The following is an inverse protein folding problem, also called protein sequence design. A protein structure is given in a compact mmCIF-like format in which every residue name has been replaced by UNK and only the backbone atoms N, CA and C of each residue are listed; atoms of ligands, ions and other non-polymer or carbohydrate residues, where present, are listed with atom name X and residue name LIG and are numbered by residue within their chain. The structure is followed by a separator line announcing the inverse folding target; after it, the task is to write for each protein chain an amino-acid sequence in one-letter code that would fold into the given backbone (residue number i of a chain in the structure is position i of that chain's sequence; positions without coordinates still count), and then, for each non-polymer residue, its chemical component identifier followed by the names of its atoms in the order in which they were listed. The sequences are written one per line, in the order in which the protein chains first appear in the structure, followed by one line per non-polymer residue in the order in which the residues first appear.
data_IF_371574190661
#
_entry.id   IF_371574190661
#
_cell.length_a   1.000
_cell.length_b   1.000
_cell.length_c   1.000
_cell.angle_alpha   90.00
_cell.angle_beta   90.00
_cell.angle_gamma   90.00
#
_symmetry.space_group_name_H-M   'P 1'
#
loop_
_entity.id
_entity.type
_entity.pdbx_description
1 polymer ?
#
# COMPACT_ATOMS: atom_id res chain seq x y z
N UNK A 1 19.44 -0.82 -2.17
CA UNK A 1 20.56 -0.52 -2.13
C UNK A 1 21.17 -0.70 -0.62
N UNK A 2 22.56 -0.55 -0.81
CA UNK A 2 23.72 0.08 0.58
C UNK A 2 24.00 1.51 0.29
N UNK A 3 24.32 1.94 1.14
CA UNK A 3 24.98 3.52 0.76
C UNK A 3 25.99 3.72 -0.12
N UNK A 4 26.93 2.35 0.05
CA UNK A 4 28.39 2.45 -0.90
C UNK A 4 28.20 1.73 -2.21
N UNK A 5 27.10 1.37 -2.20
CA UNK A 5 26.66 0.35 -3.51
C UNK A 5 26.41 1.45 -4.86
N UNK A 6 27.68 0.86 -6.12
CA UNK A 6 27.21 1.45 -7.26
C UNK A 6 25.69 0.98 -7.42
N UNK A 7 24.91 1.90 -8.42
CA UNK A 7 23.82 1.20 -8.86
C UNK A 7 23.33 1.49 -10.43
N UNK A 8 23.34 0.98 -11.29
CA UNK A 8 23.79 1.19 -12.50
C UNK A 8 22.39 0.56 -13.51
N UNK A 9 21.13 0.06 -12.47
CA UNK A 9 19.80 -0.17 -13.10
C UNK A 9 19.45 0.94 -13.94
N UNK A 10 18.08 0.34 -14.48
CA UNK A 10 17.51 1.84 -15.30
C UNK A 10 16.37 2.07 -14.49
N UNK A 11 16.15 1.76 -13.34
CA UNK A 11 15.38 2.55 -12.38
C UNK A 11 16.04 2.92 -10.99
N UNK A 12 16.20 4.01 -10.40
CA UNK A 12 17.04 4.50 -9.25
C UNK A 12 16.26 3.17 -7.76
N UNK A 13 17.03 2.57 -6.95
CA UNK A 13 16.37 1.84 -5.57
C UNK A 13 16.94 3.00 -4.87
N UNK A 14 15.63 3.97 -4.48
CA UNK A 14 15.04 4.53 -3.93
C UNK A 14 15.30 4.27 -1.84
N UNK A 15 14.86 3.03 -1.89
CA UNK A 15 15.26 2.54 -0.28
C UNK A 15 16.93 2.46 0.04
N UNK A 16 17.67 2.25 1.06
CA UNK A 16 18.86 2.15 1.40
C UNK A 16 18.82 0.96 2.93
N UNK A 17 19.63 0.32 3.04
CA UNK A 17 19.53 -0.53 3.81
C UNK A 17 19.59 0.29 5.16
N UNK A 18 20.64 1.57 5.46
CA UNK A 18 21.12 2.36 6.14
C UNK A 18 19.58 2.67 7.22
N UNK A 19 18.81 3.11 6.16
CA UNK A 19 17.54 4.02 6.45
C UNK A 19 16.47 3.63 6.76
N UNK A 20 16.46 2.14 6.85
CA UNK A 20 15.61 0.85 7.27
C UNK A 20 16.01 0.87 8.41
N UNK A 21 17.73 0.45 8.49
CA UNK A 21 18.31 0.10 9.89
C UNK A 21 18.08 1.26 10.97
N UNK A 22 17.77 2.79 10.45
CA UNK A 22 17.82 3.89 11.25
C UNK A 22 16.24 3.63 11.80
N UNK A 23 15.16 3.41 10.97
CA UNK A 23 14.03 3.16 11.36
C UNK A 23 13.96 2.27 12.35
N UNK A 24 14.24 0.64 12.23
CA UNK A 24 14.25 -0.16 13.02
C UNK A 24 14.89 0.46 14.41
N UNK A 25 16.12 1.14 14.81
CA UNK A 25 16.60 1.55 15.98
C UNK A 25 15.46 2.74 16.40
N UNK A 26 15.00 3.41 15.33
CA UNK A 26 13.86 4.56 16.01
C UNK A 26 12.71 3.96 16.61
N UNK A 27 11.93 2.86 15.96
CA UNK A 27 11.17 2.11 16.43
C UNK A 27 11.18 1.35 17.54
N UNK A 28 12.48 0.73 17.95
CA UNK A 28 12.84 -0.60 18.38
C UNK A 28 11.64 -1.81 18.25
N UNK A 29 12.44 -1.78 17.18
CA UNK A 29 11.91 -3.31 16.67
C UNK A 29 12.49 -4.21 16.71
N UNK A 30 12.08 -5.17 16.62
CA UNK A 30 12.90 -6.52 17.26
C UNK A 30 12.07 -7.47 15.94
N UNK A 31 13.41 -8.92 15.71
CA UNK A 31 12.56 -9.63 14.90
C UNK A 31 12.77 -9.14 13.39
N UNK A 32 13.23 -8.51 13.44
CA UNK A 32 12.98 -7.74 12.14
C UNK A 32 13.63 -8.54 10.65
N UNK A 33 13.38 -8.64 9.28
CA UNK A 33 14.20 -8.92 8.63
C UNK A 33 14.66 -7.97 7.36
N UNK A 34 15.51 -8.00 6.68
CA UNK A 34 16.28 -6.84 6.19
C UNK A 34 16.21 -7.70 4.95
N UNK A 35 15.31 -7.58 4.10
CA UNK A 35 15.45 -8.81 2.99
C UNK A 35 15.79 -7.84 1.61
N UNK A 36 16.40 -8.33 0.51
CA UNK A 36 16.82 -7.29 -0.65
C UNK A 36 15.73 -7.74 -1.58
N UNK A 37 15.30 -6.39 -1.97
CA UNK A 37 14.39 -6.42 -3.49
C UNK A 37 15.35 -6.96 -4.51
N UNK A 38 15.04 -7.99 -5.22
CA UNK A 38 15.32 -8.26 -6.39
C UNK A 38 15.58 -6.98 -7.28
N UNK A 39 16.99 -7.24 -7.91
CA UNK A 39 17.51 -6.43 -9.00
C UNK A 39 16.54 -6.33 -10.12
N UNK A 40 16.24 -7.53 -10.66
CA UNK A 40 15.43 -7.74 -11.92
C UNK A 40 13.77 -7.37 -11.60
N UNK A 41 13.39 -7.14 -10.37
CA UNK A 41 12.34 -6.29 -10.26
C UNK A 41 12.39 -5.25 -10.67
N UNK A 42 13.40 -4.45 -9.73
CA UNK A 42 13.69 -2.73 -9.84
C UNK A 42 13.54 -2.62 -10.79
N UNK A 43 14.77 -3.16 -12.07
CA UNK A 43 14.65 -2.91 -13.30
C UNK A 43 13.48 -3.50 -14.71
N UNK A 44 12.63 -4.38 -13.73
CA UNK A 44 11.49 -3.98 -14.42
C UNK A 44 10.30 -2.95 -14.21
N UNK A 45 10.77 -2.06 -13.10
CA UNK A 45 9.71 -0.78 -13.01
C UNK A 45 9.54 -1.00 -11.23
N UNK A 46 9.61 -1.68 -10.90
CA UNK A 46 9.20 -2.20 -9.35
C UNK A 46 9.49 -0.82 -8.36
N UNK A 47 9.45 0.80 -8.07
CA UNK A 47 10.50 1.08 -7.38
C UNK A 47 10.11 1.60 -5.58
N UNK A 48 9.03 0.21 -5.35
CA UNK A 48 8.71 -0.10 -3.81
C UNK A 48 8.57 -1.69 -3.87
N UNK A 49 8.47 -1.87 -2.57
CA UNK A 49 8.12 -3.86 -2.35
C UNK A 49 7.06 -3.60 -2.56
N UNK A 50 5.85 -3.32 -1.96
CA UNK A 50 4.36 -3.11 -1.87
C UNK A 50 3.89 -3.39 -3.60
N UNK A 51 4.92 -3.14 -5.14
CA UNK A 51 4.28 -3.76 -5.86
C UNK A 51 4.81 -4.88 -6.34
N UNK A 52 5.16 -6.01 -5.85
CA UNK A 52 5.59 -7.15 -5.87
C UNK A 52 5.68 -8.09 -4.47
N UNK A 53 5.17 -7.68 -3.51
CA UNK A 53 5.14 -8.58 -2.30
C UNK A 53 4.19 -7.39 -1.36
N UNK A 54 3.30 -8.25 -1.03
CA UNK A 54 2.29 -7.97 0.28
C UNK A 54 2.14 -9.01 1.29
N UNK A 55 2.08 -8.94 2.81
CA UNK A 55 1.93 -9.72 3.55
C UNK A 55 0.97 -9.11 4.78
N UNK A 56 0.35 -10.48 5.10
CA UNK A 56 -0.09 -9.69 6.39
C UNK A 56 -0.58 -10.67 7.71
N UNK A 57 -1.04 -10.89 8.69
CA UNK A 57 -0.84 -11.81 9.84
C UNK A 57 0.15 -12.65 9.41
N UNK A 58 -0.08 -13.77 9.45
CA UNK A 58 0.91 -15.11 9.29
C UNK A 58 1.58 -15.50 7.81
N UNK A 59 1.00 -14.33 6.58
CA UNK A 59 0.68 -15.06 5.09
C UNK A 59 1.64 -13.57 4.59
N UNK A 60 2.79 -14.32 3.40
CA UNK A 60 3.33 -13.44 2.87
C UNK A 60 3.03 -13.56 1.19
N UNK A 61 2.66 -12.96 0.55
CA UNK A 61 1.65 -13.18 -1.11
C UNK A 61 3.01 -12.13 -1.78
N UNK A 62 3.73 -13.32 -2.67
CA UNK A 62 4.64 -12.45 -3.38
C UNK A 62 5.24 -13.42 -4.57
N UNK A 63 5.97 -11.90 -5.65
CA UNK A 63 6.17 -12.63 -6.98
C UNK A 63 7.55 -13.35 -6.76
N UNK A 64 7.91 -14.37 -7.57
CA UNK A 64 8.95 -15.15 -7.34
C UNK A 64 10.44 -13.93 -7.18
N UNK A 65 10.20 -13.14 -8.32
CA UNK A 65 11.15 -12.01 -8.48
C UNK A 65 11.14 -11.48 -7.38
N UNK A 66 11.06 -10.97 -6.38
CA UNK A 66 10.33 -10.12 -5.26
C UNK A 66 12.05 -10.00 -4.35
N UNK A 67 12.47 -10.80 -4.03
CA UNK A 67 13.80 -10.80 -3.42
C UNK A 67 15.08 -11.10 -4.42
N UNK A 68 16.45 -10.57 -4.00
CA UNK A 68 17.36 -11.36 -4.47
C UNK A 68 17.46 -12.50 -4.58
N UNK A 69 17.20 -13.31 -2.93
CA UNK A 69 17.64 -14.28 -2.43
C UNK A 69 16.44 -14.76 -1.62
N UNK A 70 15.42 -15.60 -2.78
CA UNK A 70 13.63 -15.36 -2.05
C UNK A 70 13.96 -16.73 -0.93
N UNK A 71 15.05 -17.95 -1.20
CA UNK A 71 15.34 -19.28 -0.05
C UNK A 71 15.81 -18.28 1.34
N UNK A 72 16.42 -17.44 1.34
CA UNK A 72 17.24 -16.83 2.45
C UNK A 72 16.77 -15.93 3.77
N UNK A 73 15.57 -15.90 2.23
CA UNK A 73 14.64 -14.35 2.80
C UNK A 73 13.46 -15.15 3.72
N UNK A 74 12.89 -16.25 3.32
CA UNK A 74 11.83 -17.67 3.26
C UNK A 74 12.61 -17.46 5.02
N UNK A 75 14.07 -18.23 4.87
CA UNK A 75 14.59 -18.99 5.83
C UNK A 75 14.63 -17.90 7.43
N UNK A 76 15.02 -16.52 6.96
CA UNK A 76 15.30 -15.68 7.59
C UNK A 76 13.85 -15.56 8.67
N UNK A 77 12.83 -14.97 7.81
CA UNK A 77 11.10 -15.06 8.00
C UNK A 77 10.80 -15.86 8.82
N UNK A 78 10.99 -17.20 8.18
CA UNK A 78 10.75 -18.58 9.56
C UNK A 78 11.56 -18.22 10.99
N UNK A 79 13.01 -18.16 10.78
CA UNK A 79 13.97 -17.50 12.04
C UNK A 79 13.04 -16.91 12.76
N UNK A 80 12.60 -15.21 12.49
CA UNK A 80 12.09 -14.58 13.20
C UNK A 80 10.65 -14.60 13.31
N UNK A 81 9.71 -15.33 13.06
CA UNK A 81 8.05 -15.86 13.44
C UNK A 81 8.13 -16.51 14.82
N UNK A 82 8.23 -15.94 15.29
CA UNK A 82 8.45 -16.83 16.97
C UNK A 82 6.40 -16.93 17.38
N UNK A 83 6.53 -18.10 17.51
CA UNK A 83 4.81 -18.56 17.78
C UNK A 83 4.05 -18.90 16.74
N UNK A 84 4.22 -18.62 15.53
CA UNK A 84 3.82 -19.24 14.42
C UNK A 84 4.41 -19.61 13.15
N UNK A 85 3.45 -20.31 12.01
CA UNK A 85 4.52 -20.58 10.90
C UNK A 85 4.48 -20.04 9.79
N UNK A 86 4.83 -18.96 9.20
CA UNK A 86 4.88 -18.35 7.89
C UNK A 86 4.10 -18.83 6.87
N UNK A 87 3.21 -18.43 6.06
CA UNK A 87 2.71 -18.96 4.79
C UNK A 87 3.05 -18.01 3.56
N UNK A 88 3.75 -18.72 2.93
CA UNK A 88 4.54 -18.53 1.93
C UNK A 88 3.68 -18.37 0.41
N UNK A 89 2.94 -17.77 -0.15
CA UNK A 89 2.24 -17.72 -1.48
C UNK A 89 2.88 -16.67 -2.65
N UNK A 90 3.87 -17.87 -3.72
CA UNK A 90 4.64 -17.28 -4.24
C UNK A 90 4.19 -17.49 -5.55
N UNK A 91 4.05 -16.31 -6.41
CA UNK A 91 3.43 -16.56 -8.11
C UNK A 91 4.92 -16.51 -9.13
N UNK A 92 4.66 -17.48 -9.87
CA UNK A 92 5.97 -18.15 -10.76
C UNK A 92 5.38 -16.71 -12.07
N UNK A 93 6.66 -16.70 -12.50
CA UNK A 93 7.12 -15.57 -13.63
C UNK A 93 6.08 -16.27 -14.83
N UNK A 94 6.15 -17.40 -15.05
CA UNK A 94 5.38 -18.28 -15.94
C UNK A 94 3.92 -18.05 -16.01
N UNK A 95 3.44 -18.45 -15.01
CA UNK A 95 2.12 -17.73 -13.81
C UNK A 95 1.56 -16.37 -14.63
N UNK A 96 2.35 -15.54 -13.90
CA UNK A 96 2.06 -14.30 -13.91
C UNK A 96 4.03 -13.39 -14.04
N UNK A 97 4.26 -13.22 -15.97
CA UNK A 97 5.06 -12.10 -16.20
C UNK A 97 5.44 -11.11 -15.06
N UNK A 98 6.48 -10.69 -14.39
CA UNK A 98 6.85 -9.10 -14.20
C UNK A 98 5.96 -7.92 -14.84
N UNK A 99 5.70 -7.75 -16.23
CA UNK A 99 5.46 -6.76 -16.33
C UNK A 99 4.06 -6.82 -16.24
N UNK A 100 3.02 -7.56 -16.39
CA UNK A 100 1.80 -8.15 -16.20
C UNK A 100 1.67 -7.70 -14.03
N UNK A 101 2.18 -8.33 -13.53
CA UNK A 101 2.13 -7.88 -12.28
C UNK A 101 2.41 -6.49 -12.01
N UNK A 102 3.30 -5.75 -12.40
CA UNK A 102 3.31 -3.91 -12.81
C UNK A 102 2.25 -3.79 -12.92
N UNK A 103 1.87 -3.65 -14.38
CA UNK A 103 0.95 -3.31 -15.37
C UNK A 103 -0.98 -3.45 -14.12
N UNK A 104 -0.42 -4.18 -13.53
CA UNK A 104 -2.06 -5.30 -12.79
C UNK A 104 -1.98 -4.39 -11.86
N UNK A 105 -1.19 -3.81 -11.07
CA UNK A 105 -1.15 -3.83 -9.41
C UNK A 105 -1.81 -5.25 -8.57
N UNK A 106 -1.25 -6.40 -9.07
CA UNK A 106 -1.40 -7.53 -8.14
C UNK A 106 -1.15 -7.38 -6.92
N UNK A 107 0.27 -6.86 -6.46
CA UNK A 107 0.90 -7.16 -5.12
C UNK A 107 0.65 -6.07 -4.78
N UNK A 108 -0.24 -4.61 -5.32
CA UNK A 108 -0.31 -3.25 -4.68
C UNK A 108 -1.79 -3.50 -3.80
N UNK A 109 -2.32 -5.05 -3.91
CA UNK A 109 -3.67 -4.87 -3.19
C UNK A 109 -3.52 -5.34 -1.83
N UNK A 110 -4.79 -4.65 -1.22
CA UNK A 110 -5.08 -4.67 0.73
C UNK A 110 -5.47 -6.24 0.44
N UNK A 111 -4.32 -6.87 1.63
CA UNK A 111 -4.16 -8.49 2.08
C UNK A 111 -4.97 -7.98 3.64
N UNK A 112 -6.40 -8.64 4.08
CA UNK A 112 -6.71 -8.56 5.10
C UNK A 112 -7.92 -9.21 5.69
N UNK A 113 -7.91 -9.67 6.84
CA UNK A 113 -9.07 -10.43 7.12
C UNK A 113 -10.20 -9.76 7.65
N UNK A 114 -11.13 -9.74 6.99
CA UNK A 114 -12.53 -9.82 7.30
C UNK A 114 -12.87 -10.25 8.74
N UNK A 115 -13.73 -9.22 9.38
CA UNK A 115 -14.02 -10.53 10.68
C UNK A 115 -15.35 -11.20 10.61
N UNK A 116 -15.27 -12.47 10.71
CA UNK A 116 -16.01 -13.46 10.42
C UNK A 116 -15.60 -14.58 9.31
N UNK A 117 -14.84 -14.06 8.91
CA UNK A 117 -13.92 -15.02 7.64
C UNK A 117 -12.88 -15.73 8.16
N UNK A 118 -12.70 -16.94 7.96
CA UNK A 118 -11.67 -17.81 8.38
C UNK A 118 -10.59 -17.92 7.50
N UNK A 119 -10.72 -16.91 6.00
CA UNK A 119 -9.40 -16.81 5.05
C UNK A 119 -9.23 -15.12 4.80
N UNK A 120 -8.05 -14.89 4.51
CA UNK A 120 -7.75 -13.52 3.86
C UNK A 120 -8.73 -12.86 2.86
N UNK A 121 -9.04 -11.89 2.35
CA UNK A 121 -9.37 -11.36 1.14
C UNK A 121 -8.66 -10.39 0.68
N UNK A 122 -8.13 -10.67 -0.40
CA UNK A 122 -7.50 -9.74 -1.41
C UNK A 122 -8.40 -8.88 -1.89
N UNK A 123 -8.04 -7.49 -1.81
CA UNK A 123 -8.96 -6.24 -2.45
C UNK A 123 -7.62 -5.68 -3.57
N UNK A 124 -8.18 -6.20 -4.47
CA UNK A 124 -7.42 -5.84 -5.47
C UNK A 124 -8.07 -4.74 -6.80
N UNK A 125 -7.21 -3.90 -7.31
CA UNK A 125 -7.71 -3.21 -8.72
C UNK A 125 -8.49 -3.69 -9.98
N UNK A 126 -9.37 -2.72 -10.09
CA UNK A 126 -10.27 -3.51 -11.85
C UNK A 126 -8.90 -3.84 -12.63
N UNK A 127 -7.73 -3.13 -12.60
CA UNK A 127 -6.73 -3.51 -13.63
C UNK A 127 -6.15 -5.27 -13.08
N UNK A 128 -6.25 -5.56 -12.13
CA UNK A 128 -6.18 -6.94 -11.84
C UNK A 128 -6.89 -7.69 -12.47
N UNK A 129 -8.18 -7.36 -12.63
CA UNK A 129 -9.36 -8.12 -13.11
C UNK A 129 -9.46 -8.25 -14.55
N UNK A 130 -8.49 -7.05 -15.33
CA UNK A 130 -8.58 -6.88 -16.71
C UNK A 130 -7.44 -7.22 -17.45
N UNK A 131 -6.48 -7.67 -16.25
CA UNK A 131 -5.45 -8.45 -16.79
C UNK A 131 -5.81 -9.67 -16.64
N UNK A 132 -5.71 -10.74 -18.16
CA UNK A 132 -6.25 -11.97 -17.69
C UNK A 132 -5.11 -12.95 -16.74
N UNK A 133 -3.93 -12.68 -17.01
CA UNK A 133 -3.00 -13.60 -16.20
C UNK A 133 -3.27 -13.11 -14.50
N UNK A 134 -3.18 -12.05 -14.53
CA UNK A 134 -3.41 -11.93 -12.69
C UNK A 134 -4.36 -11.63 -12.34
N UNK A 135 -5.66 -11.54 -13.32
CA UNK A 135 -6.60 -12.19 -13.08
C UNK A 135 -7.10 -13.86 -12.55
N UNK A 136 -6.42 -14.71 -13.86
CA UNK A 136 -6.61 -15.97 -13.60
C UNK A 136 -5.56 -16.41 -12.27
N UNK A 137 -4.70 -15.73 -11.97
CA UNK A 137 -3.49 -16.06 -10.49
C UNK A 137 -4.90 -15.79 -9.36
N UNK A 138 -5.43 -14.37 -9.19
CA UNK A 138 -6.49 -14.05 -8.28
C UNK A 138 -7.23 -15.02 -7.91
N UNK A 139 -8.41 -15.63 -9.17
CA UNK A 139 -9.05 -16.90 -8.91
C UNK A 139 -8.45 -17.91 -8.58
N UNK A 140 -7.24 -18.84 -8.91
CA UNK A 140 -6.69 -19.37 -8.45
C UNK A 140 -6.41 -19.81 -6.90
N UNK A 141 -5.90 -18.61 -6.39
CA UNK A 141 -5.64 -18.09 -5.34
C UNK A 141 -6.94 -17.78 -4.36
N UNK A 142 -7.96 -17.68 -4.59
CA UNK A 142 -9.46 -18.07 -4.10
C UNK A 142 -9.92 -19.42 -4.30
N UNK A 143 -9.93 -19.76 -5.31
CA UNK A 143 -10.49 -20.98 -5.42
C UNK A 143 -9.54 -22.16 -4.84
N UNK A 144 -8.15 -21.86 -4.07
CA UNK A 144 -7.30 -22.76 -3.63
C UNK A 144 -7.56 -22.87 -2.07
N UNK A 145 -6.84 -24.23 -1.67
CA UNK A 145 -6.78 -24.16 0.12
C UNK A 145 -5.95 -23.70 0.43
N UNK A 146 -5.14 -22.49 0.27
CA UNK A 146 -4.45 -21.41 0.67
C UNK A 146 -4.54 -20.39 1.83
N UNK A 147 -3.80 -19.26 2.32
CA UNK A 147 -4.54 -18.36 3.23
C UNK A 147 -5.90 -17.84 2.36
N UNK A 148 -5.21 -16.90 1.33
CA UNK A 148 -6.15 -16.20 0.51
C UNK A 148 -7.48 -16.92 0.30
N UNK A 149 -8.89 -16.85 0.62
CA UNK A 149 -9.98 -17.35 -0.07
C UNK A 149 -10.63 -16.33 -0.37
N UNK A 150 -10.73 -14.81 -0.86
CA UNK A 150 -11.81 -13.93 -1.76
C UNK A 150 -11.11 -13.15 -2.11
N UNK A 151 -11.57 -12.55 -2.98
CA UNK A 151 -10.98 -11.03 -4.20
C UNK A 151 -12.13 -10.79 -4.44
N UNK A 152 -11.85 -9.29 -3.78
CA UNK A 152 -12.80 -8.24 -3.93
C UNK A 152 -11.67 -7.27 -5.38
N UNK A 153 -13.04 -6.59 -6.19
CA UNK A 153 -11.95 -5.62 -7.31
C UNK A 153 -12.71 -4.15 -6.69
N UNK A 154 -11.88 -3.08 -6.77
CA UNK A 154 -12.24 -1.76 -6.79
C UNK A 154 -11.97 -0.53 -7.85
N UNK A 155 -12.46 -0.08 -7.86
CA UNK A 155 -12.10 1.07 -9.18
C UNK A 155 -11.42 2.22 -8.53
N UNK A 156 -10.28 2.61 -8.50
CA UNK A 156 -8.98 3.33 -8.21
C UNK A 156 -8.31 4.05 -9.56
N UNK A 157 -9.39 3.92 -10.50
CA UNK A 157 -8.51 4.25 -11.89
C UNK A 157 -7.70 5.64 -11.86
N UNK A 158 -8.35 6.78 -10.59
CA UNK A 158 -7.21 8.11 -10.87
C UNK A 158 -6.11 7.78 -9.99
N UNK A 159 -6.13 6.58 -9.09
CA UNK A 159 -5.14 6.96 -8.26
C UNK A 159 -4.14 5.91 -9.31
N UNK A 160 -4.62 5.16 -9.98
CA UNK A 160 -3.75 4.15 -11.10
C UNK A 160 -3.15 4.50 -12.03
N UNK A 161 -3.42 5.57 -12.12
CA UNK A 161 -3.15 6.49 -13.52
C UNK A 161 -1.52 7.44 -13.34
N UNK A 162 -1.27 7.16 -11.56
CA UNK A 162 -0.33 7.59 -11.00
C UNK A 162 0.25 6.94 -10.24
N UNK A 163 0.29 5.76 -10.77
CA UNK A 163 0.95 4.39 -9.69
C UNK A 163 0.68 4.24 -8.70
N UNK A 164 -0.89 4.38 -7.95
CA UNK A 164 -1.28 3.82 -6.76
C UNK A 164 -2.51 3.05 -6.61
N UNK A 165 -2.35 2.24 -6.38
CA UNK A 165 -3.30 1.33 -6.51
C UNK A 165 -3.99 0.53 -4.79
N UNK A 166 -4.71 -0.03 -4.42
CA UNK A 166 -4.95 0.03 -3.10
C UNK A 166 -4.17 0.32 -2.23
N UNK A 167 -3.19 -0.60 -2.12
CA UNK A 167 -2.26 -0.55 -0.87
C UNK A 167 -1.30 0.67 -0.68
N UNK A 168 -1.23 1.36 -1.90
CA UNK A 168 -0.98 2.68 -2.10
C UNK A 168 -1.54 3.59 -1.40
N UNK A 169 -2.87 3.85 -1.03
CA UNK A 169 -3.66 4.70 -0.66
C UNK A 169 -4.31 4.59 0.92
N UNK A 170 -3.27 3.64 1.41
CA UNK A 170 -3.31 3.70 2.88
C UNK A 170 -2.34 2.98 3.99
N UNK A 171 -2.21 3.66 5.10
CA UNK A 171 -1.31 2.78 5.78
C UNK A 171 -1.73 1.91 7.10
N UNK A 172 -0.94 0.73 7.48
CA UNK A 172 -1.45 0.23 8.65
C UNK A 172 -0.79 0.57 9.48
N UNK A 173 -1.37 0.21 10.75
CA UNK A 173 -1.19 0.99 11.96
C UNK A 173 -2.16 -0.21 12.95
N UNK A 174 -1.37 -0.89 13.95
CA UNK A 174 -1.66 -1.81 14.35
C UNK A 174 -1.52 -1.03 16.28
N UNK A 175 -3.10 -1.31 16.33
CA UNK A 175 -2.90 -0.88 17.66
C UNK A 175 -3.95 -1.56 18.88
N UNK A 176 -3.67 -2.02 19.92
CA UNK A 176 -4.41 -1.88 20.83
C UNK A 176 -5.78 -1.01 21.63
N UNK A 177 -6.60 -1.66 21.76
CA UNK A 177 -7.83 -0.83 22.13
C UNK A 177 -7.75 0.50 23.00
N UNK A 178 -6.77 0.71 23.85
CA UNK A 178 -6.39 1.65 24.46
C UNK A 178 -5.77 2.37 23.26
N UNK A 179 -4.91 2.50 22.84
CA UNK A 179 -4.11 2.78 22.14
C UNK A 179 -5.32 3.44 20.62
N UNK A 180 -5.61 2.94 20.39
CA UNK A 180 -7.38 3.11 19.63
C UNK A 180 -8.06 4.06 20.23
N UNK A 181 -8.54 3.96 21.32
CA UNK A 181 -8.77 4.99 22.29
C UNK A 181 -8.53 6.44 22.27
N UNK A 182 -6.99 6.19 22.36
CA UNK A 182 -6.35 7.76 22.43
C UNK A 182 -5.96 8.10 20.74
N UNK A 183 -6.42 7.61 19.96
CA UNK A 183 -6.23 7.91 18.28
C UNK A 183 -7.52 9.14 18.51
N UNK A 184 -7.15 10.41 17.70
CA UNK A 184 -8.43 11.19 17.25
C UNK A 184 -9.53 10.17 16.56
N UNK A 185 -11.01 10.35 17.64
CA UNK A 185 -12.17 10.05 17.46
C UNK A 185 -12.64 10.16 15.96
N UNK A 186 -12.27 11.98 15.83
CA UNK A 186 -13.00 12.53 14.39
C UNK A 186 -12.40 12.22 13.15
N UNK A 187 -11.58 11.21 13.51
CA UNK A 187 -10.49 10.84 12.41
C UNK A 187 -10.86 8.85 11.77
N UNK A 188 -12.07 8.78 12.72
CA UNK A 188 -12.27 7.13 12.47
C UNK A 188 -13.77 7.05 11.83
N UNK A 189 -13.21 6.50 10.33
CA UNK A 189 -14.15 5.92 9.54
C UNK A 189 -15.71 6.16 10.36
N UNK A 190 -16.78 6.36 9.93
CA UNK A 190 -18.49 5.90 10.40
C UNK A 190 -19.27 6.06 9.13
N UNK A 191 -20.74 6.14 9.16
CA UNK A 191 -21.09 6.36 7.26
C UNK A 191 -21.51 7.94 7.43
N UNK A 192 -21.65 8.53 9.30
CA UNK A 192 -21.79 10.00 9.05
C UNK A 192 -20.29 10.61 8.42
N UNK A 193 -19.17 10.49 8.89
CA UNK A 193 -18.29 11.26 8.60
C UNK A 193 -17.77 11.19 7.08
N UNK A 194 -18.00 9.35 6.34
CA UNK A 194 -18.27 9.74 5.22
C UNK A 194 -18.96 10.17 4.40
N UNK A 195 -20.40 10.32 4.79
CA UNK A 195 -20.79 11.47 3.82
C UNK A 195 -20.89 12.76 3.83
N UNK A 196 -20.03 12.97 5.38
CA UNK A 196 -19.62 14.59 5.58
C UNK A 196 -18.37 15.01 4.72
N UNK A 197 -17.57 13.64 4.45
CA UNK A 197 -16.38 13.81 3.49
C UNK A 197 -17.03 13.89 1.83
N UNK A 198 -17.68 13.48 1.56
CA UNK A 198 -18.71 12.50 0.63
C UNK A 198 -19.38 14.20 -0.14
N UNK A 199 -19.91 14.77 0.81
CA UNK A 199 -20.52 16.07 0.81
C UNK A 199 -18.86 17.39 0.48
N UNK A 200 -18.11 17.29 1.71
CA UNK A 200 -16.96 18.41 1.67
C UNK A 200 -16.08 17.71 -0.01
N UNK A 201 -16.06 17.14 -0.50
CA UNK A 201 -14.94 16.54 -1.57
C UNK A 201 -16.16 16.92 -2.82
N UNK A 202 -18.04 16.44 -2.44
CA UNK A 202 -18.38 17.38 -4.15
C UNK A 202 -18.27 18.69 -4.16
N UNK A 203 -18.38 19.75 -2.94
CA UNK A 203 -18.41 21.34 -2.66
C UNK A 203 -17.04 21.53 -2.96
N UNK A 204 -15.74 21.14 -3.05
CA UNK A 204 -14.24 21.85 -3.08
C UNK A 204 -14.05 21.10 -4.17
N UNK A 205 -14.16 19.76 -4.51
CA UNK A 205 -13.16 19.73 -5.85
C UNK A 205 -13.54 20.31 -7.22
N UNK A 206 -13.07 19.97 -8.10
CA UNK A 206 -13.51 20.55 -9.59
C UNK A 206 -13.31 19.12 -10.28
N UNK A 207 -14.28 19.15 -11.28
CA UNK A 207 -14.05 17.91 -11.42
C UNK A 207 -13.37 17.42 -13.27
N UNK A 208 -12.53 19.01 -13.10
CA UNK A 208 -11.48 18.40 -13.92
C UNK A 208 -10.40 19.56 -13.57
N UNK A 209 -8.96 18.89 -13.77
CA UNK A 209 -7.79 19.87 -13.01
C UNK A 209 -6.75 19.33 -14.36
N UNK A 210 -6.14 20.67 -14.91
CA UNK A 210 -4.74 20.41 -16.14
C UNK A 210 -3.58 21.28 -15.18
N UNK A 211 -2.72 21.23 -15.77
CA UNK A 211 -1.36 21.84 -15.29
C UNK A 211 -1.31 23.62 -14.87
N UNK A 212 -2.29 23.70 -16.43
CA UNK A 212 -2.63 25.32 -16.46
C UNK A 212 -3.33 25.95 -15.22
N UNK A 213 -4.19 25.32 -14.90
CA UNK A 213 -5.29 25.47 -13.21
C UNK A 213 -4.49 25.88 -12.61
N UNK A 214 -3.25 25.35 -12.28
CA UNK A 214 -2.47 25.54 -10.85
C UNK A 214 -1.59 26.94 -10.67
N UNK A 215 -2.11 27.60 -11.75
CA UNK A 215 -1.76 29.05 -11.76
C UNK A 215 -2.83 30.11 -11.72
N UNK A 216 -4.18 29.53 -11.39
CA UNK A 216 -5.74 29.96 -11.32
C UNK A 216 -5.83 30.69 -9.92
N UNK A 217 -5.38 31.89 -9.23
CA UNK A 217 -5.51 32.19 -8.16
C UNK A 217 -6.98 31.37 -7.31
N UNK A 218 -8.19 31.80 -8.44
CA UNK A 218 -9.11 30.97 -7.20
C UNK A 218 -8.88 29.35 -6.87
N UNK A 219 -8.17 28.95 -7.29
CA UNK A 219 -7.76 27.45 -6.74
C UNK A 219 -6.82 27.67 -5.94
N UNK A 220 -6.36 28.53 -5.26
CA UNK A 220 -6.00 28.80 -4.11
C UNK A 220 -6.77 29.04 -2.90
N UNK A 221 -7.28 29.88 -3.03
CA UNK A 221 -9.01 30.33 -2.02
C UNK A 221 -9.74 28.90 -1.93
N UNK A 222 -9.94 28.30 -3.15
CA UNK A 222 -11.06 27.37 -3.18
C UNK A 222 -10.33 26.43 -2.28
N UNK A 223 -8.22 25.70 -2.43
CA UNK A 223 -8.05 24.84 -1.43
C UNK A 223 -7.79 25.02 -0.18
N UNK A 224 -7.50 26.56 0.25
CA UNK A 224 -7.49 26.99 1.50
C UNK A 224 -8.54 26.66 2.52
N UNK A 225 -9.90 26.77 1.57
CA UNK A 225 -11.49 26.86 2.11
C UNK A 225 -11.66 25.19 2.69
N UNK A 226 -11.46 24.62 1.36
CA UNK A 226 -11.47 23.49 1.61
C UNK A 226 -10.49 22.64 2.88
N UNK A 227 -9.51 23.26 3.02
CA UNK A 227 -8.47 22.52 3.88
C UNK A 227 -9.36 23.32 5.38
N UNK A 228 -9.38 24.66 5.22
CA UNK A 228 -10.03 24.72 6.99
C UNK A 228 -11.30 23.94 7.15
N UNK A 229 -11.80 23.88 6.32
CA UNK A 229 -13.23 23.06 6.65
C UNK A 229 -12.82 21.69 7.29
N UNK A 230 -12.25 21.17 6.27
CA UNK A 230 -11.79 19.83 6.64
C UNK A 230 -11.25 19.51 7.87
N UNK A 231 -10.21 20.72 8.37
CA UNK A 231 -9.62 20.62 9.71
C UNK A 231 -10.76 20.50 10.81
N UNK A 232 -11.83 21.33 10.68
CA UNK A 232 -12.78 20.99 11.61
C UNK A 232 -14.00 20.10 11.21
N UNK A 233 -14.09 19.25 9.67
CA UNK A 233 -14.78 18.03 10.12
C UNK A 233 -14.09 17.15 11.02
N UNK A 234 -12.60 16.80 11.13
CA UNK A 234 -11.49 15.61 11.04
C UNK A 234 -10.95 16.28 12.69
N UNK A 235 -11.33 17.74 12.77
CA UNK A 235 -11.08 18.04 14.77
C UNK A 235 -9.22 18.30 15.05
N UNK A 236 -8.79 18.66 13.89
CA UNK A 236 -7.51 18.56 13.90
C UNK A 236 -6.67 19.91 14.52
N UNK A 237 -7.48 21.29 14.70
CA UNK A 237 -7.64 21.98 15.07
C UNK A 237 -6.88 23.54 14.42
N UNK A 238 -7.19 24.59 14.85
CA UNK A 238 -7.34 25.93 13.88
C UNK A 238 -5.85 25.90 13.27
N UNK A 239 -4.72 25.13 13.65
CA UNK A 239 -3.48 25.70 12.99
C UNK A 239 -2.38 24.30 12.91
N UNK A 240 -3.65 23.64 12.14
CA UNK A 240 -2.93 22.47 11.59
C UNK A 240 -1.86 22.52 10.22
N UNK A 241 -2.49 23.46 9.49
CA UNK A 241 -1.57 23.39 7.84
C UNK A 241 -1.05 25.16 8.10
N UNK A 242 -0.10 25.30 7.66
CA UNK A 242 1.02 26.37 7.68
C UNK A 242 -0.17 28.05 7.65
N UNK A 243 -0.79 27.60 6.80
CA UNK A 243 -1.42 28.78 6.34
C UNK A 243 -2.41 29.40 7.23
N UNK A 244 -3.04 28.09 8.26
CA UNK A 244 -3.62 28.72 9.38
C UNK A 244 -3.11 29.37 10.25
N UNK A 245 -1.95 29.55 10.52
CA UNK A 245 -1.08 29.99 11.58
C UNK A 245 -0.61 31.03 11.56
N UNK A 246 -0.31 31.89 9.72
CA UNK A 246 -0.08 33.13 9.51
C UNK A 246 -1.78 34.63 10.16
#
# INVERSE_FOLDING_TARGET
REAWEHWDGPYPARQTREASEAIMRRHAASGAVMARQGKAAIAGGTFHNDVVCVGALDTLFFHELAFEDTDATKAAIRAAAVGFEPQFVEVSAADLPLADAISSYLFNSMLIRVPGQDRLTLICPTETRDNPRSHAVAQNLAASNGPIGHVEYVDVRQSMRNGGGPACLRLRVVLTEAELAATNPAMRLTESLHARLSDWGRRWYRDSLTARDLADPALLDETRGALDELTQILDLGGGFYPFQRA
#
